data_IF_181008814451
#
_entry.id   IF_181008814451
#
_cell.length_a   1.000
_cell.length_b   1.000
_cell.length_c   1.000
_cell.angle_alpha   90.00
_cell.angle_beta   90.00
_cell.angle_gamma   90.00
#
_symmetry.space_group_name_H-M   'P 1'
#
loop_
_entity.id
_entity.type
_entity.pdbx_description
1 polymer ?
#
# COMPACT_ATOMS: atom_id res chain seq x y z
N UNK A 1 -1.20 37.25 -50.56
CA UNK A 1 -1.44 36.47 -49.44
C UNK A 1 -1.75 35.24 -49.22
N UNK A 2 -0.42 34.77 -49.08
CA UNK A 2 0.27 33.48 -49.26
C UNK A 2 1.35 32.96 -48.27
N UNK A 3 1.99 33.92 -47.19
CA UNK A 3 2.85 33.67 -46.13
C UNK A 3 2.11 33.72 -44.64
N UNK A 4 0.64 34.41 -44.38
CA UNK A 4 0.12 33.87 -43.23
C UNK A 4 -0.41 32.58 -42.72
N UNK A 5 -1.13 31.73 -44.16
CA UNK A 5 -1.61 30.83 -43.81
C UNK A 5 -0.63 29.31 -43.52
N UNK A 6 0.78 29.53 -43.53
CA UNK A 6 1.86 28.42 -43.67
C UNK A 6 2.10 28.74 -41.97
N UNK A 7 2.05 29.91 -41.61
CA UNK A 7 2.71 29.80 -39.93
C UNK A 7 1.77 29.58 -38.83
N UNK A 8 0.40 29.52 -39.42
CA UNK A 8 -1.03 29.44 -38.14
C UNK A 8 -0.45 27.48 -38.71
N UNK A 9 -0.51 27.36 -39.24
CA UNK A 9 -0.63 25.51 -39.14
C UNK A 9 0.77 24.74 -39.04
N UNK A 10 2.21 25.30 -38.85
CA UNK A 10 2.83 25.00 -38.17
C UNK A 10 3.09 25.38 -36.37
N UNK A 11 2.06 26.14 -36.08
CA UNK A 11 1.91 26.51 -34.72
C UNK A 11 1.11 25.52 -34.31
N UNK A 12 0.11 25.08 -34.76
CA UNK A 12 -0.68 23.75 -34.41
C UNK A 12 0.01 22.05 -34.32
N UNK A 13 0.92 22.29 -35.23
CA UNK A 13 2.07 20.57 -35.39
C UNK A 13 2.60 20.71 -33.99
N UNK A 14 3.12 22.14 -33.91
CA UNK A 14 4.02 21.97 -32.41
C UNK A 14 3.35 21.75 -31.25
N UNK A 15 2.23 22.25 -31.56
CA UNK A 15 1.24 22.09 -30.22
C UNK A 15 0.52 20.60 -30.19
N UNK A 16 0.43 20.03 -31.12
CA UNK A 16 -0.25 18.70 -31.24
C UNK A 16 0.79 17.57 -30.80
N UNK A 17 2.35 18.02 -30.74
CA UNK A 17 3.55 16.72 -30.41
C UNK A 17 3.95 17.50 -28.78
N UNK A 18 3.47 17.70 -28.08
CA UNK A 18 3.50 17.56 -26.77
C UNK A 18 3.32 15.97 -26.18
N UNK A 19 4.35 15.83 -25.82
CA UNK A 19 3.82 14.24 -25.63
C UNK A 19 3.10 13.98 -24.35
N UNK A 20 1.97 13.79 -24.47
CA UNK A 20 1.27 13.35 -23.43
C UNK A 20 2.21 12.52 -22.91
N UNK A 21 2.63 13.05 -21.73
CA UNK A 21 3.32 11.99 -20.57
C UNK A 21 2.66 11.77 -20.02
N UNK A 22 1.66 10.57 -20.46
CA UNK A 22 0.96 9.87 -19.71
C UNK A 22 2.26 9.28 -18.53
N UNK A 23 1.67 10.05 -17.42
CA UNK A 23 2.66 9.64 -16.18
C UNK A 23 2.43 8.43 -16.44
N UNK A 24 3.57 7.40 -15.92
CA UNK A 24 2.96 6.08 -15.78
C UNK A 24 3.21 5.72 -14.65
N UNK A 25 1.92 5.44 -14.20
CA UNK A 25 1.06 5.37 -12.80
C UNK A 25 1.68 4.06 -12.30
N UNK A 26 2.87 4.36 -11.75
CA UNK A 26 3.78 3.27 -10.72
C UNK A 26 2.50 2.57 -10.11
N UNK A 27 2.98 1.17 -10.43
CA UNK A 27 1.94 0.20 -10.14
C UNK A 27 2.77 -0.68 -8.78
N UNK A 28 2.08 -1.30 -7.72
CA UNK A 28 2.78 -2.13 -6.62
C UNK A 28 1.94 -3.72 -6.92
N UNK A 29 2.44 -4.48 -6.90
CA UNK A 29 1.63 -5.87 -7.19
C UNK A 29 1.42 -6.46 -6.05
N UNK A 30 0.40 -7.09 -6.44
CA UNK A 30 0.16 -8.07 -5.24
C UNK A 30 0.47 -9.28 -5.73
N UNK A 31 0.79 -10.58 -4.02
CA UNK A 31 0.76 -11.97 -5.00
C UNK A 31 -0.73 -12.31 -5.61
N UNK A 32 -0.28 -12.94 -6.59
CA UNK A 32 -1.81 -13.62 -7.36
C UNK A 32 -2.46 -14.40 -6.11
N UNK A 33 -2.11 -15.13 -5.19
CA UNK A 33 -2.86 -15.70 -3.88
C UNK A 33 -3.33 -15.19 -3.11
N UNK A 34 -2.86 -13.28 -3.16
CA UNK A 34 -3.98 -12.47 -2.25
C UNK A 34 -4.99 -11.86 -3.00
N UNK A 35 -4.80 -11.77 -4.39
CA UNK A 35 -5.31 -10.23 -5.69
C UNK A 35 -6.73 -11.68 -5.62
N UNK A 36 -6.29 -12.77 -5.62
CA UNK A 36 -7.46 -13.91 -6.22
C UNK A 36 -8.55 -13.71 -4.79
N UNK A 37 -8.46 -13.20 -3.50
CA UNK A 37 -9.26 -13.32 -2.78
C UNK A 37 -9.79 -12.08 -3.05
N UNK A 38 -9.83 -11.27 -3.30
CA UNK A 38 -10.30 -9.77 -3.21
C UNK A 38 -11.32 -9.71 -4.63
N UNK A 39 -12.51 -8.97 -3.77
CA UNK A 39 -13.40 -8.52 -4.94
C UNK A 39 -14.17 -7.48 -4.46
N UNK A 40 -15.33 -6.71 -5.01
CA UNK A 40 -16.01 -5.90 -5.31
C UNK A 40 -15.35 -4.46 -4.72
N UNK A 41 -16.00 -3.70 -3.93
CA UNK A 41 -15.16 -2.23 -3.52
C UNK A 41 -14.43 -2.50 -1.99
N UNK A 42 -13.41 -1.63 -1.75
CA UNK A 42 -12.61 -1.73 -0.91
C UNK A 42 -12.35 0.18 -0.60
N UNK A 43 -12.27 -0.04 0.64
CA UNK A 43 -11.56 1.68 1.43
C UNK A 43 -10.37 1.14 1.20
N UNK A 44 -9.42 2.08 1.38
CA UNK A 44 -8.01 2.37 0.81
C UNK A 44 -7.36 3.50 1.55
N UNK A 45 -7.04 3.20 2.72
CA UNK A 45 -5.72 4.29 3.09
C UNK A 45 -3.94 4.05 2.90
N UNK A 46 -3.83 5.08 2.68
CA UNK A 46 -2.62 4.48 2.62
C UNK A 46 -1.43 6.09 3.86
N UNK A 47 -0.96 5.64 4.81
CA UNK A 47 -0.67 6.06 5.82
C UNK A 47 1.10 6.05 5.47
N UNK A 48 1.36 7.46 5.19
CA UNK A 48 3.10 8.02 5.20
C UNK A 48 3.69 9.09 6.01
N UNK A 49 4.63 9.11 6.46
CA UNK A 49 5.29 10.79 7.16
C UNK A 49 5.55 11.84 6.11
N UNK A 50 4.88 11.43 5.25
CA UNK A 50 4.57 12.51 4.21
C UNK A 50 3.48 13.58 4.49
N UNK A 51 3.49 14.63 3.83
CA UNK A 51 2.26 15.30 4.16
C UNK A 51 1.66 15.37 2.53
N UNK A 52 0.28 15.04 2.65
CA UNK A 52 -0.31 14.51 3.73
C UNK A 52 -0.34 13.33 4.34
N UNK A 53 -0.39 13.27 5.91
CA UNK A 53 -0.05 11.72 6.87
C UNK A 53 -0.72 10.72 6.20
N UNK A 54 -2.24 11.35 5.92
CA UNK A 54 -3.35 9.95 5.52
C UNK A 54 -3.75 10.44 4.50
N UNK A 55 -3.85 9.60 3.11
CA UNK A 55 -4.44 9.94 2.27
C UNK A 55 -5.42 8.49 1.85
N UNK A 56 -6.90 8.96 1.97
CA UNK A 56 -7.88 7.93 1.61
C UNK A 56 -8.42 8.14 0.16
N UNK A 57 -8.91 6.75 -0.34
CA UNK A 57 -9.61 6.37 -1.79
C UNK A 57 -10.23 5.36 -1.48
N UNK A 58 -10.47 4.74 -2.59
CA UNK A 58 -11.57 3.30 -3.11
C UNK A 58 -10.44 2.74 -3.94
N UNK A 59 -10.48 1.37 -4.05
CA UNK A 59 -10.08 0.04 -5.25
C UNK A 59 -11.46 -0.36 -5.26
N UNK A 60 -11.93 -0.92 -6.36
CA UNK A 60 -12.82 -2.23 -6.98
C UNK A 60 -12.06 -2.48 -7.94
N UNK A 61 -12.35 -4.13 -7.24
CA UNK A 61 -11.96 -4.83 -8.10
C UNK A 61 -13.11 -5.73 -8.66
N UNK A 62 -13.42 -5.32 -10.36
CA UNK A 62 -13.91 -5.94 -11.06
C UNK A 62 -13.65 -6.93 -12.68
N UNK A 63 -13.93 -8.30 -12.50
CA UNK A 63 -13.63 -9.27 -12.93
C UNK A 63 -11.89 -9.43 -12.51
N UNK A 64 -10.74 -9.19 -13.72
CA UNK A 64 -9.59 -9.06 -12.95
C UNK A 64 -8.72 -7.85 -12.87
N UNK A 65 -9.35 -6.80 -13.35
CA UNK A 65 -9.00 -5.37 -13.03
C UNK A 65 -9.01 -4.68 -11.69
N UNK A 66 -8.31 -4.28 -10.97
CA UNK A 66 -8.19 -3.26 -10.01
C UNK A 66 -8.04 -1.80 -10.46
N UNK A 67 -8.70 -1.18 -10.28
CA UNK A 67 -8.99 0.29 -10.03
C UNK A 67 -9.29 1.14 -8.94
N UNK A 68 -8.10 1.54 -8.93
CA UNK A 68 -7.93 2.85 -7.56
C UNK A 68 -8.36 4.32 -8.03
N UNK A 69 -9.03 4.41 -7.12
CA UNK A 69 -9.31 6.08 -6.99
C UNK A 69 -8.97 7.12 -5.88
N UNK A 70 -8.02 7.83 -5.62
CA UNK A 70 -7.88 8.35 -4.57
C UNK A 70 -8.78 9.55 -4.48
N UNK A 71 -9.06 10.13 -3.36
CA UNK A 71 -9.52 10.98 -3.01
C UNK A 71 -9.26 12.52 -2.75
N UNK A 72 -8.10 12.32 -2.50
CA UNK A 72 -7.61 14.02 -2.96
C UNK A 72 -6.80 13.99 -4.46
N UNK A 73 -7.28 15.10 -5.25
CA UNK A 73 -6.90 15.34 -6.60
C UNK A 73 -5.78 15.71 -6.71
N UNK A 74 -5.01 16.33 -6.01
CA UNK A 74 -3.44 16.42 -6.22
C UNK A 74 -2.44 15.37 -5.90
N UNK A 75 -2.92 14.25 -5.71
CA UNK A 75 -2.30 12.77 -5.42
C UNK A 75 -2.49 11.64 -6.11
N UNK A 76 -1.73 11.62 -7.23
CA UNK A 76 -1.94 10.38 -8.22
C UNK A 76 -1.62 9.04 -7.73
N UNK A 77 -0.87 8.91 -6.21
CA UNK A 77 -0.59 7.94 -5.81
C UNK A 77 -0.35 6.43 -6.30
N UNK A 78 -0.51 5.32 -5.37
CA UNK A 78 0.23 4.11 -5.98
C UNK A 78 -1.14 3.12 -6.72
N UNK A 79 -1.09 3.04 -7.58
CA UNK A 79 -1.83 1.87 -8.76
C UNK A 79 -1.81 0.44 -8.14
N UNK A 80 -2.62 -0.63 -8.22
CA UNK A 80 -2.77 -2.16 -7.81
C UNK A 80 -3.14 -2.59 -8.86
N UNK A 81 -1.99 -3.72 -9.03
CA UNK A 81 -2.03 -5.05 -9.89
C UNK A 81 -1.62 -6.43 -9.22
N UNK A 82 -2.29 -7.00 -10.13
CA UNK A 82 -1.80 -8.61 -9.72
C UNK A 82 -0.95 -9.30 -10.24
N UNK A 83 -0.12 -9.61 -9.53
CA UNK A 83 0.56 -10.84 -10.32
C UNK A 83 0.26 -11.51 -10.91
N UNK A 84 0.92 -12.35 -12.29
CA UNK A 84 0.58 -13.16 -13.11
C UNK A 84 0.65 -15.00 -13.10
N UNK A 85 1.40 -15.19 -12.03
CA UNK A 85 1.65 -16.08 -11.94
C UNK A 85 2.00 -16.34 -10.23
N UNK A 86 1.06 -17.77 -9.81
CA UNK A 86 0.80 -17.99 -8.62
C UNK A 86 2.59 -18.34 -7.65
N UNK A 87 3.31 -18.72 -8.71
CA UNK A 87 5.13 -18.99 -8.20
C UNK A 87 5.79 -17.87 -7.97
N UNK A 88 4.91 -16.74 -8.44
CA UNK A 88 6.33 -15.31 -8.40
C UNK A 88 6.36 -15.19 -7.47
N UNK A 89 7.72 -15.26 -6.67
CA UNK A 89 8.18 -14.26 -5.45
C UNK A 89 9.10 -13.05 -5.41
N UNK A 90 9.11 -12.44 -6.54
CA UNK A 90 9.12 -10.66 -7.00
C UNK A 90 7.53 -10.21 -7.40
N UNK A 91 7.90 -9.03 -6.45
CA UNK A 91 6.67 -8.41 -7.42
C UNK A 91 6.91 -6.86 -7.63
N UNK A 92 6.74 -6.38 -8.04
CA UNK A 92 6.43 -4.93 -8.33
C UNK A 92 6.20 -3.94 -7.39
N UNK A 93 7.22 -2.75 -6.86
CA UNK A 93 6.82 -1.83 -5.89
C UNK A 93 6.83 -0.74 -5.98
N UNK A 94 7.11 -0.44 -7.41
CA UNK A 94 6.98 1.24 -8.24
C UNK A 94 6.17 1.86 -7.51
N UNK A 95 5.14 1.39 -7.17
CA UNK A 95 3.74 2.78 -6.57
C UNK A 95 4.48 3.30 -5.88
N UNK A 96 4.95 2.86 -4.58
CA UNK A 96 5.90 3.34 -3.71
C UNK A 96 6.59 5.03 -3.77
N UNK A 97 6.63 5.22 -5.31
CA UNK A 97 7.61 6.56 -5.84
C UNK A 97 6.28 7.42 -5.85
N UNK A 98 5.02 7.54 -5.47
CA UNK A 98 4.37 8.33 -5.09
C UNK A 98 4.13 9.22 -4.12
N UNK A 99 5.30 8.33 -2.77
CA UNK A 99 5.59 9.11 -1.65
C UNK A 99 7.25 9.98 -2.21
N UNK A 100 7.76 9.62 -2.85
CA UNK A 100 8.77 10.29 -3.38
C UNK A 100 8.84 11.70 -4.10
N UNK A 101 9.17 12.51 -3.81
CA UNK A 101 9.07 14.00 -4.32
C UNK A 101 10.56 14.06 -4.62
N UNK A 102 11.91 13.46 -5.20
CA UNK A 102 12.59 13.81 -6.13
C UNK A 102 12.60 12.72 -6.90
N UNK A 103 12.43 13.78 -8.02
CA UNK A 103 12.75 13.94 -9.44
C UNK A 103 14.20 12.68 -10.41
N UNK A 104 14.96 12.45 -9.81
CA UNK A 104 15.70 11.35 -9.86
C UNK A 104 14.69 9.92 -10.70
N UNK A 105 15.94 9.55 -11.58
CA UNK A 105 15.23 8.11 -12.20
C UNK A 105 14.78 7.16 -11.02
N UNK A 106 13.81 6.77 -11.05
CA UNK A 106 12.91 6.39 -10.52
C UNK A 106 13.58 4.75 -11.18
N UNK A 107 14.36 4.14 -10.05
CA UNK A 107 14.87 2.73 -10.30
C UNK A 107 13.60 1.97 -9.73
N UNK A 108 13.89 1.06 -10.46
CA UNK A 108 12.61 -0.04 -10.47
C UNK A 108 12.42 -0.61 -9.09
N UNK A 109 11.42 -0.38 -8.12
CA UNK A 109 10.93 -1.00 -7.04
C UNK A 109 10.53 -1.74 -7.24
N UNK A 110 11.15 -3.20 -6.36
CA UNK A 110 11.12 -4.53 -6.09
C UNK A 110 10.70 -4.83 -4.87
N UNK A 111 9.92 -5.56 -4.63
CA UNK A 111 10.00 -6.72 -3.05
C UNK A 111 9.66 -7.97 -3.51
N UNK A 112 10.43 -8.77 -2.21
CA UNK A 112 10.46 -10.41 -2.66
C UNK A 112 9.92 -11.09 -1.77
N UNK A 113 8.85 -12.09 -1.44
CA UNK A 113 8.20 -12.61 -0.79
C UNK A 113 8.83 -13.71 -0.24
N UNK A 114 9.76 -13.93 1.39
CA UNK A 114 10.48 -14.88 1.64
C UNK A 114 9.61 -15.85 2.56
N UNK A 115 8.58 -15.62 2.79
CA UNK A 115 8.08 -16.54 3.64
C UNK A 115 6.48 -16.40 3.69
N UNK A 116 5.95 -17.29 4.14
CA UNK A 116 4.30 -17.20 4.62
C UNK A 116 4.50 -16.84 6.57
N UNK A 117 5.04 -15.94 6.77
CA UNK A 117 5.10 -15.45 8.25
C UNK A 117 3.89 -15.56 9.09
N UNK A 118 3.45 -17.05 9.48
CA UNK A 118 2.27 -17.21 10.71
C UNK A 118 0.96 -17.06 10.36
N UNK A 119 0.85 -18.40 10.03
CA UNK A 119 -1.21 -18.00 10.14
C UNK A 119 -1.69 -18.30 11.36
N UNK A 120 -2.34 -17.25 12.04
CA UNK A 120 -3.56 -17.91 13.43
C UNK A 120 -4.71 -17.47 12.83
N UNK A 121 -5.45 -19.14 13.25
CA UNK A 121 -6.49 -19.07 13.30
C UNK A 121 -7.37 -19.10 14.51
N UNK A 122 -8.29 -18.42 14.59
CA UNK A 122 -9.15 -18.17 15.75
C UNK A 122 -10.54 -18.88 15.09
N UNK A 123 -11.33 -18.98 16.04
CA UNK A 123 -12.50 -19.57 15.63
C UNK A 123 -13.92 -18.30 16.41
N UNK A 124 -14.85 -17.82 15.93
CA UNK A 124 -15.50 -16.73 15.93
C UNK A 124 -16.60 -16.66 15.09
N UNK A 125 -17.59 -17.60 16.05
CA UNK A 125 -18.62 -17.70 15.35
C UNK A 125 -19.84 -16.35 15.43
N UNK A 126 -20.05 -15.43 16.29
CA UNK A 126 -20.28 -14.06 15.98
C UNK A 126 -19.98 -12.83 15.38
N UNK A 127 -18.68 -13.29 14.67
CA UNK A 127 -17.75 -12.23 13.79
C UNK A 127 -19.15 -11.61 12.27
N UNK A 128 -19.30 -10.57 12.18
CA UNK A 128 -19.42 -10.39 10.65
C UNK A 128 -19.02 -10.59 9.67
N UNK A 129 -19.40 -11.14 8.59
CA UNK A 129 -19.17 -11.14 7.27
C UNK A 129 -19.87 -10.86 6.40
N UNK A 130 -19.72 -10.68 5.00
CA UNK A 130 -20.36 -10.12 4.34
C UNK A 130 -21.76 -10.36 3.69
N UNK A 131 -21.64 -11.89 3.74
CA UNK A 131 -23.51 -12.16 3.37
C UNK A 131 -23.63 -13.22 4.66
N UNK A 132 -22.49 -13.81 5.50
CA UNK A 132 -23.11 -14.84 6.74
C UNK A 132 -21.81 -14.29 7.12
N UNK A 133 -22.36 -14.84 9.19
CA UNK A 133 -20.91 -14.32 9.69
C UNK A 133 -19.41 -15.44 9.85
N UNK A 134 -18.76 -15.09 9.82
CA UNK A 134 -17.67 -15.62 9.77
C UNK A 134 -17.11 -16.48 11.22
N UNK A 135 -17.12 -17.83 10.88
CA UNK A 135 -17.12 -18.78 12.17
C UNK A 135 -15.57 -19.10 12.57
N UNK A 136 -14.64 -18.26 11.58
CA UNK A 136 -13.19 -18.76 11.62
C UNK A 136 -12.98 -17.63 10.79
N UNK A 137 -11.85 -16.36 11.65
CA UNK A 137 -11.04 -15.86 11.27
C UNK A 137 -9.54 -16.34 11.00
N UNK A 138 -9.21 -16.28 10.00
CA UNK A 138 -7.85 -16.32 9.47
C UNK A 138 -6.69 -15.03 9.39
N UNK A 139 -6.14 -15.32 10.31
CA UNK A 139 -4.67 -13.84 10.12
C UNK A 139 -3.31 -14.59 9.84
N UNK A 140 -2.72 -13.96 8.63
CA UNK A 140 -1.89 -14.71 7.41
C UNK A 140 -1.53 -13.49 7.73
N UNK A 141 0.11 -13.57 7.95
CA UNK A 141 1.27 -12.60 7.42
C UNK A 141 2.46 -13.04 6.09
N UNK A 142 2.53 -12.03 5.75
CA UNK A 142 3.70 -13.05 4.67
C UNK A 142 4.61 -11.80 4.98
N UNK A 143 6.25 -12.39 4.74
CA UNK A 143 7.23 -11.41 4.95
C UNK A 143 8.09 -11.17 3.80
N UNK A 144 8.59 -10.40 3.69
CA UNK A 144 9.48 -9.98 2.46
C UNK A 144 10.56 -9.07 2.57
N UNK A 145 11.30 -8.57 1.57
CA UNK A 145 12.31 -7.84 1.56
C UNK A 145 12.25 -7.04 0.64
N UNK A 146 12.20 -5.46 0.36
CA UNK A 146 12.50 -4.71 -0.78
C UNK A 146 14.16 -5.26 -1.73
N UNK A 147 14.16 -5.43 -3.09
CA UNK A 147 14.99 -5.46 -3.94
C UNK A 147 14.89 -4.21 -4.66
N UNK A 148 16.51 -4.10 -5.02
CA UNK A 148 16.81 -3.20 -6.39
C UNK A 148 17.20 -3.86 -7.23
N UNK A 149 17.26 -4.87 -7.20
CA UNK A 149 16.53 -5.98 -8.82
C UNK A 149 16.53 -7.35 -8.32
N UNK A 150 15.92 -8.21 -9.51
CA UNK A 150 14.91 -9.63 -9.52
C UNK A 150 16.48 -10.85 -9.40
N UNK A 151 17.87 -10.62 -9.22
CA UNK A 151 18.66 -11.71 -9.08
C UNK A 151 19.07 -12.23 -8.21
N UNK A 152 19.00 -11.61 -7.05
CA UNK A 152 19.34 -12.16 -5.72
C UNK A 152 18.63 -12.35 -5.06
N UNK A 153 17.68 -12.12 -5.50
CA UNK A 153 15.77 -12.67 -4.54
C UNK A 153 16.10 -13.29 -3.22
N UNK A 154 16.74 -14.61 -3.66
CA UNK A 154 16.80 -15.56 -3.04
C UNK A 154 17.44 -15.29 -1.83
N UNK A 155 18.87 -14.43 -2.47
CA UNK A 155 20.01 -14.28 -0.97
C UNK A 155 19.54 -13.59 -0.02
N UNK A 156 18.95 -12.38 -0.84
CA UNK A 156 18.40 -11.39 -0.18
C UNK A 156 17.63 -11.55 0.97
N UNK A 157 16.52 -12.75 0.47
CA UNK A 157 15.50 -13.46 1.87
C UNK A 157 16.53 -13.56 3.00
N UNK A 158 17.25 -14.66 2.62
CA UNK A 158 18.47 -15.04 3.51
C UNK A 158 18.74 -14.56 4.50
N UNK A 159 19.70 -13.49 3.54
CA UNK A 159 20.59 -12.84 4.27
C UNK A 159 19.93 -11.42 5.15
N UNK A 160 18.73 -10.71 4.88
CA UNK A 160 18.04 -10.02 5.19
C UNK A 160 17.23 -9.76 5.93
N UNK A 161 17.44 -8.66 6.95
CA UNK A 161 15.76 -8.77 7.77
C UNK A 161 14.34 -7.82 7.33
N UNK A 162 13.47 -8.44 7.48
CA UNK A 162 12.22 -8.33 6.96
C UNK A 162 11.87 -7.09 6.66
N UNK A 163 11.51 -6.43 5.73
CA UNK A 163 11.00 -5.08 5.37
C UNK A 163 9.88 -4.45 4.61
N UNK A 164 8.90 -5.95 4.39
CA UNK A 164 7.95 -5.81 3.80
C UNK A 164 7.10 -6.91 4.64
N UNK A 165 5.90 -6.41 4.83
CA UNK A 165 5.12 -7.27 5.85
C UNK A 165 3.91 -7.01 4.63
N UNK A 166 2.96 -7.49 4.27
CA UNK A 166 1.51 -8.37 3.97
C UNK A 166 0.87 -9.35 5.22
N UNK A 167 -0.50 -8.90 5.55
CA UNK A 167 -1.38 -8.66 6.61
C UNK A 167 -2.69 -8.68 6.05
N UNK A 168 -3.02 -9.85 6.14
CA UNK A 168 -4.11 -10.23 5.76
C UNK A 168 -5.37 -11.23 6.41
N UNK A 169 -6.45 -10.46 6.61
CA UNK A 169 -7.30 -11.30 7.80
C UNK A 169 -8.71 -11.32 7.00
N UNK A 170 -9.36 -12.60 7.13
CA UNK A 170 -10.69 -12.87 6.65
C UNK A 170 -11.22 -14.44 7.20
N UNK A 171 -12.32 -14.91 6.22
CA UNK A 171 -12.39 -16.26 6.77
C UNK A 171 -11.73 -17.10 6.31
N UNK A 172 -11.54 -18.47 7.01
CA UNK A 172 -11.05 -19.76 6.56
C UNK A 172 -11.09 -20.12 5.66
N UNK A 173 -9.95 -20.88 4.86
CA UNK A 173 -10.46 -21.00 3.55
C UNK A 173 -10.59 -22.84 3.29
N UNK A 174 -10.26 -23.56 4.42
CA UNK A 174 -9.77 -24.92 4.45
C UNK A 174 -10.95 -25.99 3.65
N UNK A 175 -10.64 -26.02 2.54
CA UNK A 175 -11.70 -27.45 1.52
C UNK A 175 -12.22 -26.84 0.33
N UNK A 176 -12.00 -25.43 0.32
CA UNK A 176 -12.37 -24.48 -1.01
C UNK A 176 -11.70 -24.16 -1.91
N UNK A 177 -11.74 -24.75 -3.13
CA UNK A 177 -10.79 -24.91 -4.42
C UNK A 177 -10.82 -22.74 -4.93
N UNK A 178 -9.57 -22.72 -5.37
CA UNK A 178 -9.37 -21.05 -5.63
C UNK A 178 -10.64 -20.52 -6.47
N UNK A 179 -10.71 -21.25 -7.52
CA UNK A 179 -11.59 -20.46 -8.28
C UNK A 179 -13.19 -21.06 -7.94
N UNK A 180 -13.69 -21.03 -6.21
CA UNK A 180 -15.00 -20.91 -6.36
C UNK A 180 -15.19 -19.64 -5.31
N UNK A 181 -16.93 -18.73 -5.71
CA UNK A 181 -17.47 -18.16 -5.42
C UNK A 181 -16.58 -17.17 -3.94
N UNK A 182 -16.98 -18.22 -2.99
CA UNK A 182 -16.77 -18.00 -1.60
C UNK A 182 -14.56 -17.83 -1.29
N UNK A 183 -13.81 -17.81 -2.09
CA UNK A 183 -12.42 -17.45 -2.24
C UNK A 183 -12.47 -15.75 -1.98
N UNK A 184 -13.16 -15.38 -3.21
CA UNK A 184 -13.38 -14.20 -3.52
C UNK A 184 -13.79 -13.37 -2.15
N UNK A 185 -14.43 -13.95 -1.86
CA UNK A 185 -14.93 -13.10 -0.92
C UNK A 185 -14.55 -13.41 0.69
N UNK A 186 -13.65 -14.02 0.90
CA UNK A 186 -13.02 -14.29 2.17
C UNK A 186 -12.38 -13.53 3.02
N UNK A 187 -11.73 -12.46 1.87
CA UNK A 187 -10.93 -11.52 2.75
C UNK A 187 -11.21 -10.09 3.32
N UNK A 188 -11.29 -9.61 3.97
CA UNK A 188 -11.77 -8.71 5.05
C UNK A 188 -10.89 -7.20 4.80
N UNK A 189 -10.09 -7.61 5.34
CA UNK A 189 -8.87 -6.59 5.39
C UNK A 189 -7.78 -6.97 5.26
N UNK A 190 -7.14 -6.20 4.12
CA UNK A 190 -5.36 -6.42 3.49
C UNK A 190 -4.81 -5.31 4.45
N UNK A 191 -3.48 -5.20 4.75
CA UNK A 191 -2.53 -4.34 4.95
C UNK A 191 -1.11 -4.72 4.75
N UNK A 192 -0.49 -3.79 3.52
CA UNK A 192 1.06 -3.74 3.11
C UNK A 192 1.61 -2.72 3.59
N UNK A 193 2.44 -2.81 4.57
CA UNK A 193 3.73 -2.11 5.38
C UNK A 193 5.13 -2.48 4.23
N UNK A 194 5.74 -1.45 3.68
CA UNK A 194 6.69 -1.26 3.09
C UNK A 194 8.17 -0.18 4.21
N UNK A 195 8.92 -0.71 4.58
CA UNK A 195 9.95 0.09 5.70
C UNK A 195 10.91 0.77 5.04
N UNK A 196 10.48 2.08 4.61
CA UNK A 196 11.05 2.28 3.35
C UNK A 196 11.76 4.15 4.21
N UNK A 197 12.19 4.38 4.78
CA UNK A 197 12.56 5.41 5.44
C UNK A 197 13.71 5.96 4.78
N UNK A 198 14.48 5.58 3.96
CA UNK A 198 15.21 6.13 3.43
C UNK A 198 14.69 6.91 2.17
N UNK A 199 13.37 6.43 1.32
CA UNK A 199 12.73 6.96 0.54
C UNK A 199 12.15 8.18 0.95
N UNK A 200 11.58 8.18 2.36
CA UNK A 200 10.96 9.14 2.85
C UNK A 200 11.08 9.91 3.61
N UNK A 201 12.27 9.64 3.83
CA UNK A 201 13.89 10.70 4.86
C UNK A 201 13.39 12.25 4.55
N UNK A 202 12.98 12.54 3.31
CA UNK A 202 12.96 13.74 3.19
C UNK A 202 11.35 14.45 4.23
N UNK A 203 10.53 13.53 3.97
CA UNK A 203 9.32 14.29 4.76
C UNK A 203 9.76 14.34 6.27
N UNK A 204 10.50 13.04 6.79
CA UNK A 204 10.67 13.20 8.12
C UNK A 204 11.53 14.13 8.46
N UNK A 205 12.63 14.87 7.86
CA UNK A 205 13.68 15.43 8.36
C UNK A 205 12.60 17.54 8.55
N UNK A 206 11.88 17.47 7.49
CA UNK A 206 10.82 18.71 7.14
C UNK A 206 10.03 18.83 8.82
N UNK A 207 9.48 17.21 9.26
CA UNK A 207 8.56 17.25 10.80
C UNK A 207 9.43 17.82 11.94
N UNK A 208 11.14 17.27 11.79
CA UNK A 208 12.15 17.36 12.98
C UNK A 208 12.25 19.11 12.72
N UNK A 209 12.04 20.00 11.79
CA UNK A 209 12.44 21.18 11.56
C UNK A 209 10.53 21.89 12.13
N UNK A 210 9.51 21.30 11.83
CA UNK A 210 8.92 22.35 12.27
C UNK A 210 8.10 21.34 13.36
N UNK A 211 8.68 20.79 14.29
CA UNK A 211 8.48 20.67 15.64
C UNK A 211 9.31 21.79 16.59
N UNK A 212 10.51 21.52 15.51
CA UNK A 212 11.39 22.39 16.39
C UNK A 212 11.47 23.78 16.34
N UNK A 213 10.27 24.52 15.15
CA UNK A 213 10.26 26.19 15.74
C UNK A 213 8.33 26.23 16.58
N UNK A 214 7.92 25.13 16.78
CA UNK A 214 6.98 25.04 17.78
C UNK A 214 7.87 24.83 18.65
N UNK A 215 7.92 26.09 19.81
CA UNK A 215 8.51 26.75 21.10
C UNK A 215 8.06 25.17 21.79
N UNK A 216 9.31 24.77 22.80
CA UNK A 216 9.16 24.17 24.04
C UNK A 216 8.09 23.60 24.80
N UNK A 217 7.75 22.38 24.70
CA UNK A 217 7.08 21.52 25.79
C UNK A 217 7.88 20.63 25.49
N UNK A 218 9.23 20.21 26.18
CA UNK A 218 9.75 19.21 26.94
C UNK A 218 8.71 18.03 27.27
N UNK A 219 7.99 17.57 26.62
CA UNK A 219 7.68 16.10 26.94
C UNK A 219 8.79 15.14 26.97
N UNK A 220 9.11 15.00 28.45
CA UNK A 220 10.19 14.00 28.57
C UNK A 220 9.91 12.75 27.71
N UNK A 221 9.87 12.08 26.88
CA UNK A 221 9.55 10.55 26.50
C UNK A 221 10.80 10.30 26.51
N UNK A 222 11.55 9.62 27.89
CA UNK A 222 12.79 9.34 28.49
C UNK A 222 12.67 7.62 27.63
N UNK A 223 14.02 7.89 26.74
CA UNK A 223 13.99 6.78 25.53
C UNK A 223 13.98 5.39 26.50
N UNK A 224 13.20 4.40 25.56
CA UNK A 224 13.44 2.70 25.87
C UNK A 224 14.03 2.42 24.39
N UNK A 225 15.46 2.47 25.06
CA UNK A 225 16.29 1.36 23.86
C UNK A 225 15.76 0.17 23.85
N UNK A 226 15.21 0.04 22.56
CA UNK A 226 14.95 -1.39 22.01
C UNK A 226 14.40 -2.55 22.75
N UNK A 227 13.26 -2.37 22.29
CA UNK A 227 12.83 -3.85 21.90
C UNK A 227 12.11 -4.45 20.78
N UNK A 228 12.14 -4.31 19.78
CA UNK A 228 11.88 -5.15 18.44
C UNK A 228 10.29 -5.96 18.92
N UNK A 229 9.36 -5.69 19.26
CA UNK A 229 8.36 -6.69 19.77
C UNK A 229 7.22 -6.26 18.22
N UNK A 230 6.71 -6.78 17.82
CA UNK A 230 5.56 -7.04 17.21
C UNK A 230 4.55 -6.67 18.21
N UNK A 231 3.57 -5.69 17.47
CA UNK A 231 1.97 -5.11 17.71
C UNK A 231 2.29 -4.05 17.06
N UNK A 232 1.73 -3.72 15.55
CA UNK A 232 1.27 -2.20 15.02
C UNK A 232 0.04 -2.38 16.25
N UNK A 233 0.08 -1.94 17.44
CA UNK A 233 -1.21 -0.84 18.19
C UNK A 233 -1.00 0.24 17.64
N UNK A 234 -2.24 0.79 16.84
CA UNK A 234 -3.12 2.32 17.07
C UNK A 234 -3.24 2.36 18.38
N UNK A 235 -2.43 3.15 19.33
CA UNK A 235 -2.56 3.45 20.44
C UNK A 235 -3.09 5.03 20.60
N UNK A 236 -5.17 4.38 20.24
CA UNK A 236 -6.32 5.71 20.50
C UNK A 236 -5.78 5.92 22.38
N UNK A 237 -5.54 6.46 22.34
CA UNK A 237 -6.26 7.05 23.88
C UNK A 237 -7.19 8.11 23.27
N UNK A 238 -8.17 7.12 23.90
CA UNK A 238 -10.03 7.87 24.75
C UNK A 238 -9.52 9.84 24.51
N UNK A 239 -9.82 10.12 23.70
CA UNK A 239 -10.17 11.67 23.97
C UNK A 239 -9.48 12.66 23.13
N UNK A 240 -8.62 12.55 22.42
CA UNK A 240 -8.21 13.31 21.22
C UNK A 240 -8.73 13.32 19.67
N UNK A 241 -9.00 13.65 18.89
CA UNK A 241 -9.57 13.53 17.79
C UNK A 241 -8.31 14.33 16.85
N UNK A 242 -7.10 13.87 17.23
CA UNK A 242 -6.09 13.76 15.92
C UNK A 242 -6.10 12.52 15.43
N UNK A 243 -5.84 12.89 14.23
CA UNK A 243 -5.62 11.98 12.88
C UNK A 243 -5.11 10.77 13.44
N UNK A 244 -5.22 9.78 13.80
CA UNK A 244 -4.40 8.47 14.24
C UNK A 244 -3.26 8.02 13.34
N UNK A 245 -2.20 8.51 13.04
CA UNK A 245 -0.97 8.12 11.85
C UNK A 245 -0.69 6.87 12.74
N UNK A 246 -0.33 6.26 11.88
CA UNK A 246 0.10 4.89 12.38
C UNK A 246 2.13 5.02 12.41
N UNK A 247 1.97 4.77 13.70
CA UNK A 247 3.34 4.98 14.39
C UNK A 247 5.03 4.00 13.31
N UNK A 248 4.48 2.84 12.80
CA UNK A 248 5.74 2.96 11.34
C UNK A 248 5.22 3.81 10.79
N UNK A 249 4.26 4.44 10.02
CA UNK A 249 4.33 5.46 9.01
C UNK A 249 5.31 6.73 9.86
N UNK A 250 5.49 7.21 10.99
CA UNK A 250 5.91 7.96 11.66
C UNK A 250 7.24 7.46 12.04
N UNK A 251 7.72 6.03 11.59
CA UNK A 251 9.18 5.56 11.78
C UNK A 251 9.53 5.41 10.17
N UNK A 252 8.94 6.04 8.96
CA UNK A 252 9.68 6.05 7.83
C UNK A 252 8.84 4.66 7.04
N UNK A 253 7.75 4.42 7.68
CA UNK A 253 7.13 3.37 6.54
C UNK A 253 5.74 3.59 5.78
N UNK A 254 5.75 3.04 4.51
CA UNK A 254 4.53 3.52 4.03
C UNK A 254 3.56 2.18 4.19
N UNK A 255 2.43 2.41 4.81
CA UNK A 255 1.32 1.88 5.71
C UNK A 255 -0.03 2.22 4.38
N UNK A 256 -0.04 0.54 3.68
CA UNK A 256 -1.43 0.90 2.41
C UNK A 256 -2.54 0.04 3.17
N UNK A 257 -3.46 0.38 3.50
CA UNK A 257 -4.37 -0.55 4.46
C UNK A 257 -5.85 -0.53 3.65
N UNK A 258 -6.78 -1.49 3.00
CA UNK A 258 -7.40 -2.58 2.28
C UNK A 258 -8.48 -2.66 3.27
N UNK A 259 -9.94 -2.10 3.41
CA UNK A 259 -10.79 -2.58 4.26
C UNK A 259 -12.01 -2.77 3.44
N UNK A 260 -12.60 -4.05 3.29
CA UNK A 260 -13.73 -4.29 2.19
C UNK A 260 -14.68 -3.44 3.10
N UNK A 261 -15.77 -3.17 1.83
CA UNK A 261 -16.76 -2.12 1.57
C UNK A 261 -17.66 -3.27 1.48
N UNK A 262 -18.75 -3.23 2.24
CA UNK A 262 -20.50 -3.99 2.30
C UNK A 262 -21.07 -3.48 1.00
N UNK A 263 -21.44 -4.28 0.04
CA UNK A 263 -22.31 -3.49 -0.99
C UNK A 263 -23.36 -2.60 -0.82
N UNK A 264 -23.66 -1.56 -1.19
CA UNK A 264 -24.77 -0.61 -0.70
C UNK A 264 -25.80 -1.85 -1.17
N UNK A 265 -27.37 -2.06 0.20
CA UNK A 265 -27.95 -3.10 -0.30
C UNK A 265 -28.32 -2.42 -1.18
N UNK A 266 -29.37 -3.42 -2.28
CA UNK A 266 -30.53 -2.59 -2.94
C UNK A 266 -31.82 -2.55 -2.52
#
# INVERSE_FOLDING_TARGET
>A
MGLTLRSTAALFFVLCTFPIVHGRLDKIQLPLSVASQMSGEWGVQAHSPCNPSIVSGTLTWEGEKMTMHWQHDTFLGPQLESATDEGDIVMHAGGLHAFNTRTQELATLLYAICGVGQTNTLITPHRPGLENNMDTTVLTEYTGVLLKNSVDALNTCQMTAPNVFIRLLGSGLHGLQSNHGKVKESLQFLEMQFDVANMTRHCMEVRDRTEGERGSVKTTRRGKKNRKHRLGSAKGTHGEHRSITDQSAEEGSIVLRFVRRTPKSK
#
